data_IF_345727343411
#
_entry.id   IF_345727343411
#
_cell.length_a   1.000
_cell.length_b   1.000
_cell.length_c   1.000
_cell.angle_alpha   90.00
_cell.angle_beta   90.00
_cell.angle_gamma   90.00
#
_symmetry.space_group_name_H-M   'P 1'
#
loop_
_entity.id
_entity.type
_entity.pdbx_description
1 polymer ?
#
# COMPACT_ATOMS: atom_id res chain seq x y z
N UNK A 1 -1.56 22.41 16.77
CA UNK A 1 -0.65 21.51 15.48
C UNK A 1 -1.61 20.98 14.79
N UNK A 2 -2.07 21.60 13.20
CA UNK A 2 -2.98 20.97 12.45
C UNK A 2 -2.64 19.69 12.08
N UNK A 3 -3.60 18.58 12.64
CA UNK A 3 -3.72 17.57 12.60
C UNK A 3 -4.14 16.65 10.86
N UNK A 4 -2.94 16.37 10.25
CA UNK A 4 -2.98 16.41 8.88
C UNK A 4 -3.51 14.79 8.34
N UNK A 5 -3.74 13.58 9.75
CA UNK A 5 -4.19 12.67 9.21
C UNK A 5 -3.22 11.68 8.33
N UNK A 6 -2.25 11.60 8.32
CA UNK A 6 -1.13 11.61 7.70
C UNK A 6 -0.23 10.48 9.18
N UNK A 7 -0.74 9.16 9.01
CA UNK A 7 0.74 8.70 10.09
C UNK A 7 1.54 7.75 9.45
N UNK A 8 2.69 7.91 9.73
CA UNK A 8 3.84 6.48 9.60
C UNK A 8 4.05 5.51 10.76
N UNK A 9 4.48 4.45 11.04
CA UNK A 9 4.96 4.00 11.68
C UNK A 9 6.28 3.34 11.13
N UNK A 10 7.47 3.63 11.98
CA UNK A 10 8.44 3.04 11.52
C UNK A 10 8.95 1.66 11.90
N UNK A 11 9.62 0.93 11.15
CA UNK A 11 10.30 0.16 11.21
C UNK A 11 9.24 -1.26 12.16
N UNK A 12 7.77 -1.24 11.47
CA UNK A 12 6.58 -2.41 12.00
C UNK A 12 7.10 -3.29 11.49
N UNK A 13 8.18 -3.73 10.39
CA UNK A 13 8.39 -4.82 9.50
C UNK A 13 10.16 -5.12 9.97
N UNK A 14 10.51 -5.90 9.98
CA UNK A 14 12.20 -5.75 10.45
C UNK A 14 12.81 -6.41 8.69
N UNK A 15 13.88 -5.50 8.18
CA UNK A 15 14.39 -6.04 7.01
C UNK A 15 14.40 -7.23 6.53
N UNK A 16 14.53 -8.22 7.35
CA UNK A 16 14.48 -9.32 7.06
C UNK A 16 13.38 -10.25 6.57
N UNK A 17 11.98 -9.51 7.40
CA UNK A 17 10.84 -9.91 7.12
C UNK A 17 9.83 -9.38 5.72
N UNK A 18 10.91 -8.04 5.58
CA UNK A 18 10.43 -7.55 4.19
C UNK A 18 11.20 -8.30 3.18
N UNK A 19 12.18 -8.68 3.39
CA UNK A 19 13.03 -9.82 1.95
C UNK A 19 12.87 -10.97 1.67
N UNK A 20 12.05 -11.67 3.23
CA UNK A 20 11.76 -13.09 2.51
C UNK A 20 10.00 -12.75 2.35
N UNK A 21 9.03 -11.62 2.49
CA UNK A 21 8.20 -11.16 1.71
C UNK A 21 8.29 -11.11 0.54
N UNK A 22 9.57 -9.61 -0.36
CA UNK A 22 9.70 -9.54 -1.57
C UNK A 22 10.22 -11.45 -2.27
N UNK A 23 10.87 -12.16 -1.84
CA UNK A 23 11.25 -13.75 -2.05
C UNK A 23 10.03 -13.99 -2.53
N UNK A 24 9.08 -14.21 -1.90
CA UNK A 24 7.27 -14.46 -2.02
C UNK A 24 6.92 -14.01 -3.26
N UNK A 25 7.24 -12.96 -3.42
CA UNK A 25 6.31 -11.56 -4.50
C UNK A 25 7.19 -12.09 -5.80
N UNK A 26 8.34 -12.29 -5.54
CA UNK A 26 9.43 -12.66 -7.01
C UNK A 26 8.70 -14.15 -7.55
N UNK A 27 8.93 -14.84 -6.39
CA UNK A 27 8.23 -16.37 -7.05
C UNK A 27 6.78 -15.98 -7.52
N UNK A 28 5.84 -15.31 -6.80
CA UNK A 28 4.71 -15.05 -8.24
C UNK A 28 5.06 -14.71 -9.25
N UNK A 29 5.85 -13.60 -9.19
CA UNK A 29 6.41 -12.66 -10.83
C UNK A 29 6.65 -14.07 -11.41
N UNK A 30 7.48 -14.56 -11.02
CA UNK A 30 7.90 -15.68 -12.02
C UNK A 30 7.45 -16.78 -12.62
N UNK A 31 6.74 -16.84 -11.70
CA UNK A 31 5.38 -18.35 -12.00
C UNK A 31 3.97 -17.38 -12.60
N UNK A 32 4.17 -16.21 -13.24
CA UNK A 32 3.15 -14.91 -13.97
C UNK A 32 1.82 -15.25 -13.32
N UNK A 33 1.82 -15.19 -11.87
CA UNK A 33 1.00 -14.94 -10.78
C UNK A 33 0.61 -13.34 -10.56
N UNK A 34 1.29 -12.13 -11.34
CA UNK A 34 1.19 -10.74 -11.11
C UNK A 34 0.56 -11.03 -12.47
N UNK A 35 -0.27 -9.69 -12.55
CA UNK A 35 -1.01 -9.37 -13.75
C UNK A 35 -0.42 -7.69 -14.18
N UNK A 36 -0.33 -7.24 -15.24
CA UNK A 36 -0.16 -6.35 -15.14
C UNK A 36 -1.23 -4.92 -15.64
N UNK A 37 -1.13 -4.16 -14.78
CA UNK A 37 -2.14 -3.11 -14.31
C UNK A 37 -2.51 -2.36 -15.85
N UNK A 38 -1.17 -2.26 -16.44
CA UNK A 38 -1.55 -0.87 -17.65
C UNK A 38 -2.05 -1.71 -18.54
N UNK A 39 -2.25 -2.99 -18.35
CA UNK A 39 -2.63 -3.77 -20.11
C UNK A 39 -4.48 -3.77 -19.67
N UNK A 40 -4.56 -3.24 -18.87
CA UNK A 40 -6.54 -3.49 -18.26
C UNK A 40 -6.60 -1.81 -18.14
N UNK A 41 -5.77 -1.05 -17.62
CA UNK A 41 -5.64 0.64 -17.92
C UNK A 41 -4.82 1.41 -18.20
N UNK A 42 -4.16 1.55 -19.50
CA UNK A 42 -3.25 2.36 -20.52
C UNK A 42 -2.76 3.31 -19.94
N UNK A 43 -3.89 4.00 -19.10
CA UNK A 43 -3.74 5.56 -18.57
C UNK A 43 -3.13 5.28 -17.27
N UNK A 44 -2.79 4.56 -16.49
CA UNK A 44 -2.68 4.57 -15.63
C UNK A 44 -0.99 4.00 -15.04
N UNK A 45 -0.60 3.68 -16.23
CA UNK A 45 1.25 3.45 -16.19
C UNK A 45 1.93 2.95 -15.28
N UNK A 46 1.61 1.46 -14.86
CA UNK A 46 2.54 1.38 -14.06
C UNK A 46 2.88 -0.19 -13.43
N UNK A 47 2.26 -1.18 -13.59
CA UNK A 47 2.53 -2.25 -12.36
C UNK A 47 2.12 -3.07 -12.40
N UNK A 48 3.19 -4.31 -12.49
CA UNK A 48 2.77 -5.84 -12.36
C UNK A 48 1.52 -5.70 -10.86
N UNK A 49 0.34 -6.18 -10.42
CA UNK A 49 0.26 -6.39 -8.98
C UNK A 49 -0.77 -7.46 -8.92
N UNK A 50 -0.68 -7.61 -7.30
CA UNK A 50 -1.45 -9.15 -7.17
C UNK A 50 -2.98 -8.51 -6.79
N UNK A 51 -4.03 -8.60 -7.40
CA UNK A 51 -5.12 -8.39 -6.99
C UNK A 51 -5.86 -9.62 -6.04
N UNK A 52 -5.75 -9.40 -4.55
CA UNK A 52 -5.98 -10.66 -3.91
C UNK A 52 -7.64 -10.16 -3.41
N UNK A 53 -9.00 -10.22 -4.11
CA UNK A 53 -9.89 -9.84 -3.29
C UNK A 53 -9.76 -10.54 -2.08
N UNK A 54 -10.00 -10.10 -0.95
CA UNK A 54 -9.93 -10.75 0.38
C UNK A 54 -11.56 -10.93 0.31
N UNK A 55 -11.92 -12.10 -0.53
CA UNK A 55 -12.92 -12.70 0.09
C UNK A 55 -12.40 -13.92 0.38
N UNK A 56 -13.24 -14.38 1.28
CA UNK A 56 -13.44 -15.37 2.59
C UNK A 56 -12.64 -17.34 1.79
N UNK A 57 -12.35 -17.31 0.49
CA UNK A 57 -11.85 -18.16 -0.08
C UNK A 57 -10.25 -18.35 0.14
N UNK A 58 -9.40 -18.06 1.18
CA UNK A 58 -8.70 -17.43 1.93
C UNK A 58 -7.67 -18.94 2.16
N UNK A 59 -7.53 -19.94 2.08
CA UNK A 59 -6.64 -21.14 2.20
C UNK A 59 -5.96 -21.53 1.07
N UNK A 60 -6.44 -20.87 -0.33
CA UNK A 60 -5.63 -21.49 -1.64
C UNK A 60 -4.90 -20.03 -2.09
N UNK A 61 -4.94 -19.08 -1.78
CA UNK A 61 -4.48 -17.83 -2.52
C UNK A 61 -3.22 -17.52 -2.29
N UNK A 62 -2.12 -17.39 -3.13
CA UNK A 62 -1.29 -16.21 -2.84
C UNK A 62 -1.01 -15.27 -2.01
N UNK A 63 -1.88 -14.38 -2.27
CA UNK A 63 -2.25 -13.24 -0.76
C UNK A 63 -2.22 -13.97 0.40
N UNK A 64 -3.09 -15.11 0.91
CA UNK A 64 -3.23 -15.84 1.97
C UNK A 64 -1.99 -15.65 2.74
N UNK A 65 -1.38 -16.25 1.93
CA UNK A 65 0.63 -16.39 2.61
C UNK A 65 1.06 -15.18 2.85
N UNK A 66 0.86 -14.20 2.07
CA UNK A 66 1.41 -12.96 2.35
C UNK A 66 1.05 -12.18 3.26
N UNK A 67 -0.85 -12.38 3.49
CA UNK A 67 -1.44 -11.32 4.49
C UNK A 67 -0.90 -11.91 5.81
N UNK A 68 -0.88 -13.26 5.57
CA UNK A 68 -0.43 -14.07 6.98
C UNK A 68 0.37 -13.32 7.85
N UNK A 69 1.30 -13.16 6.80
CA UNK A 69 2.87 -12.82 7.05
C UNK A 69 2.66 -11.42 7.85
N UNK A 70 2.26 -10.74 6.91
CA UNK A 70 1.73 -8.95 7.14
C UNK A 70 1.08 -8.51 7.76
N UNK A 71 -0.34 -9.13 8.06
CA UNK A 71 -0.99 -8.67 9.09
C UNK A 71 -0.85 -8.37 10.69
N UNK A 72 0.14 -9.08 11.21
CA UNK A 72 0.39 -9.29 12.29
C UNK A 72 0.99 -8.26 12.75
N UNK A 73 1.85 -7.86 11.96
CA UNK A 73 2.98 -6.59 12.00
C UNK A 73 2.21 -5.13 11.30
N UNK A 74 1.29 -5.27 10.62
CA UNK A 74 0.23 -3.52 10.70
C UNK A 74 -0.76 -3.27 11.25
N UNK A 75 -1.37 -4.65 12.20
CA UNK A 75 -1.99 -4.75 12.88
C UNK A 75 -2.09 -3.56 14.31
N UNK A 76 -0.94 -3.37 14.86
CA UNK A 76 -0.52 -2.69 16.10
C UNK A 76 -0.51 -1.27 15.35
N UNK A 77 0.21 -0.67 14.30
CA UNK A 77 -0.34 0.38 13.34
C UNK A 77 -1.58 1.11 13.20
N UNK A 78 -2.56 0.29 12.65
CA UNK A 78 -3.53 0.19 12.77
C UNK A 78 -4.57 0.77 14.12
N UNK A 79 -4.26 -0.52 14.70
CA UNK A 79 -4.71 0.11 16.89
C UNK A 79 -4.07 1.32 17.26
N UNK A 80 -3.00 0.98 16.90
CA UNK A 80 -2.49 3.29 17.44
C UNK A 80 -2.82 4.21 16.70
N UNK A 81 -2.89 3.91 15.13
CA UNK A 81 -3.85 5.25 14.05
C UNK A 81 -5.13 5.34 14.96
N UNK A 82 -6.19 3.67 15.40
CA UNK A 82 -7.30 4.32 15.47
C UNK A 82 -7.40 5.06 16.86
N UNK A 83 -6.96 4.44 17.97
CA UNK A 83 -6.42 5.19 19.07
C UNK A 83 -6.21 6.67 19.50
N UNK A 84 -4.89 7.16 18.21
CA UNK A 84 -4.74 8.71 18.00
C UNK A 84 -5.83 9.20 17.46
N UNK A 85 -7.14 8.78 16.50
CA UNK A 85 -8.02 9.47 15.40
C UNK A 85 -9.44 8.64 16.58
N UNK A 86 -9.64 8.57 17.70
CA UNK A 86 -10.42 8.43 19.00
C UNK A 86 -12.02 8.09 18.19
N UNK A 87 -12.27 9.35 17.26
CA UNK A 87 -13.68 9.12 16.76
C UNK A 87 -13.53 8.02 15.68
N UNK A 88 -12.98 7.13 15.19
CA UNK A 88 -12.59 6.08 14.12
C UNK A 88 -12.82 4.71 15.21
N UNK A 89 -12.06 4.96 16.00
CA UNK A 89 -11.84 3.92 17.39
C UNK A 89 -13.41 3.24 17.73
N UNK A 90 -14.73 4.18 17.71
CA UNK A 90 -16.11 3.87 17.88
C UNK A 90 -16.65 2.69 16.81
N UNK A 91 -15.76 2.79 15.82
CA UNK A 91 -16.40 1.61 14.64
C UNK A 91 -15.35 0.50 14.26
N UNK A 92 -16.18 -0.69 14.08
CA UNK A 92 -15.71 -2.00 13.22
C UNK A 92 -14.68 -1.83 12.11
N UNK A 93 -13.74 -1.81 11.56
CA UNK A 93 -13.28 -1.62 10.63
C UNK A 93 -13.11 -3.11 10.07
N UNK A 94 -13.14 -3.32 8.27
CA UNK A 94 -12.25 -4.41 7.86
C UNK A 94 -11.67 -4.85 6.82
N UNK A 95 -10.84 -5.18 6.27
CA UNK A 95 -9.55 -4.85 5.48
C UNK A 95 -10.84 -5.30 4.26
N UNK A 96 -11.16 -4.10 3.44
CA UNK A 96 -11.92 -4.13 1.88
C UNK A 96 -11.08 -4.57 0.75
N UNK A 97 -9.97 -4.17 0.70
CA UNK A 97 -8.68 -4.88 -0.13
C UNK A 97 -7.71 -5.15 0.11
N UNK A 98 -7.02 -5.82 -1.07
CA UNK A 98 -5.29 -6.29 -0.23
C UNK A 98 -5.07 -5.83 -1.58
N UNK A 99 -3.73 -5.03 -1.61
CA UNK A 99 -3.26 -5.17 -3.18
C UNK A 99 -1.14 -4.59 -2.76
N UNK A 100 -0.83 -6.31 -3.42
CA UNK A 100 0.46 -6.20 -3.81
C UNK A 100 1.05 -5.32 -4.66
N UNK A 101 2.29 -4.93 -4.98
CA UNK A 101 2.69 -3.51 -5.96
C UNK A 101 3.65 -3.77 -5.98
N UNK A 102 4.35 -4.41 -7.46
CA UNK A 102 6.06 -4.21 -7.90
C UNK A 102 5.93 -3.41 -8.99
N UNK A 103 6.25 -1.92 -8.86
CA UNK A 103 6.72 -0.58 -9.28
C UNK A 103 8.04 -1.17 -9.94
N UNK A 104 7.82 -1.29 -11.35
CA UNK A 104 9.35 -0.61 -12.40
C UNK A 104 10.09 0.48 -11.91
N UNK A 105 11.45 0.93 -12.64
CA UNK A 105 11.85 1.66 -12.49
C UNK A 105 11.29 2.45 -13.66
N UNK A 106 11.25 3.54 -12.91
CA UNK A 106 10.53 5.25 -13.73
C UNK A 106 9.12 4.73 -14.16
N UNK A 107 8.55 3.45 -13.21
CA UNK A 107 6.86 3.30 -13.08
C UNK A 107 6.87 4.23 -12.11
N UNK A 108 5.11 4.33 -11.72
CA UNK A 108 4.55 4.91 -10.68
C UNK A 108 3.07 5.74 -11.33
N UNK A 109 2.33 5.49 -10.19
CA UNK A 109 0.83 6.04 -10.24
C UNK A 109 0.72 7.53 -10.35
N UNK A 110 1.13 7.99 -11.20
CA UNK A 110 1.20 9.53 -11.39
C UNK A 110 0.02 10.12 -11.49
N UNK A 111 -0.98 10.22 -12.00
CA UNK A 111 -2.26 10.62 -11.64
C UNK A 111 -2.87 11.22 -10.15
N UNK A 112 -3.12 12.27 -9.72
CA UNK A 112 -3.97 12.92 -9.20
C UNK A 112 -4.83 11.88 -8.48
N UNK A 113 -5.27 11.06 -7.23
CA UNK A 113 -6.08 10.47 -7.28
C UNK A 113 -6.34 10.76 -5.76
N UNK A 114 -8.07 10.19 -5.61
CA UNK A 114 -8.16 9.40 -4.01
C UNK A 114 -8.77 7.68 -4.40
N UNK A 115 -8.92 7.21 -3.48
CA UNK A 115 -9.24 5.79 -2.99
C UNK A 115 -11.06 4.94 -3.11
N UNK A 116 -11.45 6.25 -2.64
CA UNK A 116 -13.04 5.98 -2.74
C UNK A 116 -14.08 6.51 -3.68
N UNK A 117 -13.07 7.29 -4.84
CA UNK A 117 -14.00 8.34 -6.11
C UNK A 117 -15.06 7.15 -6.42
N UNK A 118 -15.79 6.31 -6.62
CA UNK A 118 -16.30 5.09 -7.19
C UNK A 118 -17.65 4.44 -6.35
N UNK A 119 -18.81 3.85 -6.73
CA UNK A 119 -19.39 3.09 -6.03
C UNK A 119 -19.03 1.91 -5.24
N UNK A 120 -18.09 1.71 -5.99
CA UNK A 120 -17.55 0.26 -5.66
C UNK A 120 -16.24 0.60 -4.48
N UNK A 121 -16.03 1.71 -4.57
CA UNK A 121 -14.53 1.93 -3.83
C UNK A 121 -15.34 2.68 -2.48
N UNK A 122 -16.16 3.75 -2.09
CA UNK A 122 -16.90 4.18 -1.38
C UNK A 122 -16.75 3.61 -0.11
N UNK A 123 -16.51 2.28 0.33
CA UNK A 123 -16.87 2.06 1.95
C UNK A 123 -15.21 2.32 2.08
N UNK A 124 -14.65 2.39 1.43
CA UNK A 124 -12.64 2.79 2.01
C UNK A 124 -12.98 4.05 3.17
N UNK A 125 -12.51 3.84 4.06
CA UNK A 125 -12.05 4.92 4.77
C UNK A 125 -10.97 5.37 4.74
N UNK A 126 -9.86 4.24 4.72
CA UNK A 126 -8.13 4.93 5.07
C UNK A 126 -7.28 3.42 4.56
N UNK A 127 -6.19 4.35 4.00
CA UNK A 127 -5.22 3.05 3.41
C UNK A 127 -4.20 2.62 4.38
N UNK A 128 -4.01 1.63 3.88
CA UNK A 128 -2.49 0.96 4.95
C UNK A 128 -1.54 0.52 4.17
N UNK A 129 -0.48 1.45 4.08
CA UNK A 129 0.69 1.46 2.59
C UNK A 129 1.80 0.97 3.48
N UNK A 130 2.44 -0.23 3.09
CA UNK A 130 3.71 -0.96 3.75
C UNK A 130 4.75 -1.26 2.67
N UNK A 131 5.85 -0.50 2.87
CA UNK A 131 7.36 -0.47 2.06
C UNK A 131 8.11 -1.64 2.27
N UNK A 132 8.37 -2.96 1.54
CA UNK A 132 9.27 -3.52 1.69
C UNK A 132 10.68 -3.30 1.49
N UNK A 133 10.57 -1.91 0.15
CA UNK A 133 12.24 -1.41 0.34
C UNK A 133 12.60 -0.45 0.08
N UNK A 134 13.87 0.13 0.22
CA UNK A 134 14.13 1.53 0.19
C UNK A 134 15.69 2.00 -0.54
N UNK A 135 15.89 0.89 -1.50
CA UNK A 135 17.40 0.79 -2.23
C UNK A 135 17.42 1.50 -3.03
N UNK A 136 16.49 2.51 -3.79
CA UNK A 136 16.11 3.39 -4.96
C UNK A 136 15.91 4.59 -4.71
N UNK A 137 15.80 5.83 -5.16
CA UNK A 137 15.61 6.80 -5.19
C UNK A 137 14.21 7.40 -5.79
N UNK A 138 13.71 8.36 -5.33
CA UNK A 138 12.01 8.44 -5.67
C UNK A 138 11.15 7.63 -4.91
N UNK A 139 9.65 7.08 -5.62
CA UNK A 139 9.20 6.50 -4.91
C UNK A 139 7.99 7.02 -4.03
N UNK A 140 8.05 8.24 -3.99
CA UNK A 140 6.94 9.00 -2.66
C UNK A 140 5.82 9.07 -3.21
N UNK A 141 5.24 8.70 -1.48
CA UNK A 141 3.83 8.82 -1.85
C UNK A 141 3.61 10.60 -1.88
N UNK A 142 3.51 11.10 -2.82
CA UNK A 142 3.16 12.68 -2.71
C UNK A 142 1.39 13.05 -1.93
N UNK A 143 1.23 13.61 -1.35
CA UNK A 143 -0.23 14.17 -0.84
C UNK A 143 -0.43 15.61 -1.15
N UNK A 144 -1.40 16.50 -2.25
CA UNK A 144 -1.22 17.17 -2.95
C UNK A 144 -1.86 18.60 -1.92
N UNK A 145 -2.55 18.27 -1.44
CA UNK A 145 -3.07 18.98 -0.29
C UNK A 145 -2.44 19.63 0.85
N UNK A 146 -1.85 18.85 1.56
CA UNK A 146 -0.83 18.76 2.80
C UNK A 146 0.41 19.35 2.25
N UNK A 147 1.04 18.63 1.08
CA UNK A 147 2.13 19.36 0.59
C UNK A 147 3.07 18.65 1.09
N UNK A 148 3.01 17.18 1.35
CA UNK A 148 3.75 16.54 2.07
C UNK A 148 4.47 15.02 1.08
N UNK A 149 5.51 14.71 1.08
CA UNK A 149 6.19 13.78 0.28
C UNK A 149 6.43 12.83 1.62
N UNK A 150 6.43 11.71 1.43
CA UNK A 150 6.64 10.28 2.16
C UNK A 150 7.42 9.84 1.54
N UNK A 151 8.62 9.63 1.69
CA UNK A 151 9.69 8.74 1.71
C UNK A 151 9.32 6.92 1.44
N UNK A 152 9.91 6.65 0.58
CA UNK A 152 9.84 4.76 1.11
C UNK A 152 10.92 4.45 2.05
N UNK A 153 10.69 3.58 2.96
CA UNK A 153 11.59 3.32 3.95
C UNK A 153 11.25 1.99 4.68
N UNK A 154 12.01 1.21 4.04
CA UNK A 154 11.72 -0.54 4.53
C UNK A 154 11.22 -0.95 5.87
N UNK A 155 10.11 -1.47 5.81
CA UNK A 155 9.58 -1.94 6.97
C UNK A 155 8.14 -0.67 7.72
N UNK A 156 8.50 0.42 6.83
CA UNK A 156 7.49 1.69 7.52
C UNK A 156 5.86 0.87 7.00
N UNK A 157 5.49 1.74 7.64
CA UNK A 157 3.95 1.66 7.27
C UNK A 157 3.28 3.06 7.46
N UNK A 158 2.55 3.30 6.18
CA UNK A 158 2.08 4.67 6.19
C UNK A 158 0.12 4.32 6.15
N UNK A 159 -0.35 5.18 6.62
CA UNK A 159 -1.96 5.60 7.26
C UNK A 159 -2.26 6.62 6.83
N UNK A 160 -3.28 6.90 5.94
CA UNK A 160 -4.15 7.85 5.55
C UNK A 160 -5.29 7.63 5.44
N UNK A 161 -6.11 8.54 5.04
CA UNK A 161 -7.82 8.77 4.64
C UNK A 161 -8.01 8.68 3.05
N UNK A 162 -8.83 7.94 2.92
CA UNK A 162 -8.76 7.48 1.42
C UNK A 162 -9.83 8.39 0.64
N UNK A 163 -9.95 9.39 0.92
CA UNK A 163 -10.91 10.60 0.75
C UNK A 163 -10.62 12.08 -0.15
N UNK A 164 -11.07 12.30 -0.55
CA UNK A 164 -10.88 13.62 -2.05
C UNK A 164 -9.86 14.70 -1.13
N UNK A 165 -9.88 14.97 0.04
CA UNK A 165 -8.87 15.57 1.11
C UNK A 165 -7.37 15.03 1.36
N UNK A 166 -7.64 14.04 0.88
CA UNK A 166 -6.23 13.06 0.57
C UNK A 166 -5.78 12.69 -0.50
N UNK A 167 -5.36 13.38 -1.45
CA UNK A 167 -5.44 13.54 -3.20
C UNK A 167 -3.85 13.16 -3.09
N UNK A 168 -3.50 12.02 -3.39
CA UNK A 168 -2.35 11.57 -3.40
C UNK A 168 -1.82 11.04 -4.81
N UNK A 169 -0.35 10.63 -5.07
CA UNK A 169 -0.11 10.20 -6.32
C UNK A 169 1.50 9.38 -5.99
N UNK A 170 1.59 8.07 -6.63
CA UNK A 170 2.81 7.94 -6.57
C UNK A 170 4.25 8.22 -7.25
N UNK A 171 4.86 8.64 -6.65
CA UNK A 171 6.30 9.00 -7.46
C UNK A 171 6.96 8.03 -8.61
N UNK A 172 7.79 8.20 -9.12
CA UNK A 172 8.43 6.84 -9.68
C UNK A 172 9.54 6.35 -9.02
N UNK A 173 10.06 4.93 -8.78
CA UNK A 173 11.19 4.91 -8.20
C UNK A 173 12.27 4.53 -9.31
N UNK A 174 13.60 5.02 -8.84
CA UNK A 174 14.76 5.48 -9.81
C UNK A 174 15.81 4.19 -9.66
N UNK A 175 16.01 3.45 -10.59
CA UNK A 175 17.70 3.01 -10.40
C UNK A 175 16.61 1.23 -10.21
N UNK A 176 15.62 0.95 -9.05
CA UNK A 176 15.12 -0.35 -8.81
C UNK A 176 13.81 -0.09 -8.90
N UNK A 177 13.48 -1.51 -8.68
CA UNK A 177 11.54 -1.78 -8.75
C UNK A 177 11.30 -1.46 -6.90
N UNK A 178 10.29 -0.38 -7.28
CA UNK A 178 9.67 -0.31 -5.30
C UNK A 178 8.92 -1.72 -5.04
N UNK A 179 8.68 -2.16 -4.40
CA UNK A 179 7.86 -3.13 -3.49
C UNK A 179 6.68 -2.54 -2.81
N UNK A 180 5.93 -2.89 -2.33
CA UNK A 180 4.46 -2.09 -1.05
C UNK A 180 3.61 -3.12 -1.59
N UNK A 181 2.95 -3.00 -0.02
CA UNK A 181 1.43 -3.65 -0.04
C UNK A 181 0.55 -2.30 0.66
#
# INVERSE_FOLDING_TARGET
>A
MKTNFISRYEKALTRQECRDIIEEIEFFDSNSLLFDQNAEEPYLQDQKAINPTVDLCIDLTTAARVTKKIFPKIKPCIDKYLKTYSILGVRKFMIYDFKIKKIPDGAGFHSWHYENGSSETARRTFVVQTYLNDDFDGGETEFLYQGVREKPSTGDVLIFPCQYTHVHRGNPPLGLSLIHI
#
